data_IF_262101448301
#
_entry.id   IF_262101448301
#
_cell.length_a   1.000
_cell.length_b   1.000
_cell.length_c   1.000
_cell.angle_alpha   90.00
_cell.angle_beta   90.00
_cell.angle_gamma   90.00
#
_symmetry.space_group_name_H-M   'P 1'
#
loop_
_entity.id
_entity.type
_entity.pdbx_description
1 polymer ?
#
# COMPACT_ATOMS: atom_id res chain seq x y z
N UNK A 1 0.74 -15.06 11.79
CA UNK A 1 -0.65 -14.60 12.22
C UNK A 1 -1.62 -14.56 11.05
N UNK A 2 -2.67 -15.44 10.63
CA UNK A 2 -3.92 -15.13 9.46
C UNK A 2 -4.15 -13.51 9.53
N UNK A 3 -4.00 -13.25 8.35
CA UNK A 3 -4.73 -11.82 8.39
C UNK A 3 -6.46 -11.90 7.77
N UNK A 4 -7.03 -11.30 7.38
CA UNK A 4 -8.75 -11.37 6.65
C UNK A 4 -8.15 -9.84 5.65
N UNK A 5 -8.22 -10.22 4.39
CA UNK A 5 -8.29 -9.33 3.52
C UNK A 5 -9.40 -9.20 2.81
N UNK A 6 -9.94 -8.25 2.71
CA UNK A 6 -10.89 -7.75 1.20
C UNK A 6 -10.25 -7.00 0.17
N UNK A 7 -10.07 -7.61 -1.01
CA UNK A 7 -9.91 -6.87 -1.93
C UNK A 7 -11.35 -6.74 -2.94
N UNK A 8 -11.48 -5.17 -3.42
CA UNK A 8 -12.58 -4.86 -3.61
C UNK A 8 -11.61 -4.19 -5.29
N UNK A 9 -12.15 -4.57 -6.32
CA UNK A 9 -11.72 -3.65 -7.77
C UNK A 9 -13.07 -3.40 -8.51
N UNK A 10 -12.86 -2.10 -8.96
CA UNK A 10 -14.04 -1.93 -10.01
C UNK A 10 -13.67 -1.66 -11.00
N UNK A 11 -14.08 -2.44 -11.71
CA UNK A 11 -14.43 -2.11 -13.35
C UNK A 11 -15.35 -0.97 -13.61
N UNK A 12 -14.62 -0.20 -14.60
CA UNK A 12 -15.38 0.95 -15.15
C UNK A 12 -15.33 0.86 -16.73
N UNK A 13 -16.43 1.59 -16.70
CA UNK A 13 -17.07 2.06 -18.12
C UNK A 13 -15.46 2.35 -19.65
N UNK A 14 -14.64 3.18 -18.24
CA UNK A 14 -13.48 3.31 -19.32
C UNK A 14 -12.42 3.45 -18.15
N UNK A 15 -11.02 3.32 -18.67
CA UNK A 15 -9.81 3.40 -17.85
C UNK A 15 -10.38 4.32 -16.82
N UNK A 16 -9.83 4.61 -15.71
CA UNK A 16 -9.56 5.47 -14.40
C UNK A 16 -8.19 5.70 -14.75
N UNK A 17 -7.75 7.71 -14.84
CA UNK A 17 -7.04 8.06 -14.86
C UNK A 17 -5.98 8.99 -13.81
N UNK A 18 -7.07 9.00 -12.73
CA UNK A 18 -6.86 9.53 -11.60
C UNK A 18 -6.04 8.16 -10.66
N UNK A 19 -5.55 8.64 -9.39
CA UNK A 19 -4.57 7.81 -8.43
C UNK A 19 -5.50 7.46 -7.18
N UNK A 20 -4.95 6.79 -6.34
CA UNK A 20 -5.14 6.37 -5.12
C UNK A 20 -6.09 7.53 -4.22
N UNK A 21 -4.98 8.85 -4.29
CA UNK A 21 -5.55 9.84 -3.53
C UNK A 21 -6.54 10.34 -3.85
N UNK A 22 -7.33 10.04 -5.22
CA UNK A 22 -8.57 10.92 -5.30
C UNK A 22 -9.80 9.71 -4.90
N UNK A 23 -8.91 8.41 -5.03
CA UNK A 23 -10.13 7.67 -5.23
C UNK A 23 -10.35 7.09 -3.76
N UNK A 24 -9.51 7.78 -3.10
CA UNK A 24 -9.50 7.86 -1.03
C UNK A 24 -10.20 8.48 -1.05
N UNK A 25 -10.31 10.34 -1.38
CA UNK A 25 -10.95 10.69 -1.67
C UNK A 25 -12.49 10.52 -1.68
N UNK A 26 -12.86 9.91 -2.75
CA UNK A 26 -14.55 9.33 -3.28
C UNK A 26 -15.11 8.89 -2.10
N UNK A 27 -14.41 7.84 -1.28
CA UNK A 27 -15.03 6.46 -0.71
C UNK A 27 -15.00 7.82 0.74
N UNK A 28 -13.94 8.74 0.83
CA UNK A 28 -13.84 9.20 2.34
C UNK A 28 -14.90 10.55 2.28
N UNK A 29 -15.24 11.07 1.53
CA UNK A 29 -16.80 11.55 1.08
C UNK A 29 -17.72 11.37 1.01
N UNK A 30 -17.99 9.75 0.37
CA UNK A 30 -19.16 9.58 0.62
C UNK A 30 -19.57 8.79 1.82
N UNK A 31 -19.32 8.43 2.76
CA UNK A 31 -19.09 7.15 3.90
C UNK A 31 -18.69 7.87 5.14
N UNK A 32 -19.19 9.00 5.29
CA UNK A 32 -18.59 9.99 6.41
C UNK A 32 -18.45 9.18 8.02
N UNK A 33 -19.56 8.29 8.03
CA UNK A 33 -19.66 7.26 8.58
C UNK A 33 -18.50 6.72 9.54
N UNK A 34 -17.66 6.19 8.95
CA UNK A 34 -17.10 5.35 8.79
C UNK A 34 -15.49 6.13 8.92
N UNK A 35 -15.05 6.19 9.78
CA UNK A 35 -13.74 6.23 10.70
C UNK A 35 -12.24 5.95 9.73
N UNK A 36 -12.43 4.69 9.71
CA UNK A 36 -11.45 3.89 8.81
C UNK A 36 -11.66 4.34 7.28
N UNK A 37 -12.10 4.54 6.85
CA UNK A 37 -12.26 5.54 5.48
C UNK A 37 -11.63 6.81 5.44
N UNK A 38 -11.49 7.39 6.86
CA UNK A 38 -10.94 8.97 6.20
C UNK A 38 -10.04 8.84 6.90
N UNK A 39 -9.36 8.12 8.36
CA UNK A 39 -8.55 8.56 8.90
C UNK A 39 -8.48 9.78 9.53
N UNK A 40 -9.23 10.16 10.29
CA UNK A 40 -9.11 11.93 11.16
C UNK A 40 -7.57 11.52 12.16
N UNK A 41 -6.76 11.73 11.52
CA UNK A 41 -5.84 12.03 12.63
C UNK A 41 -6.42 13.22 13.52
N UNK A 42 -6.93 12.82 14.60
CA UNK A 42 -7.27 14.15 15.70
C UNK A 42 -6.18 14.68 15.65
N UNK A 43 -6.69 16.54 15.74
CA UNK A 43 -5.99 17.50 15.75
C UNK A 43 -5.06 17.44 16.79
N UNK A 44 -4.13 16.64 17.16
CA UNK A 44 -2.96 17.23 18.25
C UNK A 44 -2.04 15.71 18.25
N UNK A 45 -2.25 14.74 18.05
CA UNK A 45 -1.83 13.22 18.15
C UNK A 45 -1.78 12.56 17.02
N UNK A 46 -0.27 12.45 16.02
CA UNK A 46 0.07 11.83 15.18
C UNK A 46 0.49 9.77 15.86
N UNK A 47 -0.97 9.58 15.90
CA UNK A 47 -0.43 7.89 16.19
C UNK A 47 -0.41 7.25 14.88
N UNK A 48 0.91 7.20 13.94
CA UNK A 48 0.96 6.35 13.14
C UNK A 48 0.85 5.02 12.93
N UNK A 49 -0.35 4.68 12.82
CA UNK A 49 -1.08 3.35 12.27
C UNK A 49 -1.11 3.06 11.50
N UNK A 50 -0.54 1.58 11.09
CA UNK A 50 -0.74 1.35 9.66
C UNK A 50 -2.06 1.06 9.25
N UNK A 51 -2.33 1.75 8.08
CA UNK A 51 -3.94 1.91 7.64
C UNK A 51 -4.21 0.99 6.80
N UNK A 52 -5.52 0.40 7.87
CA UNK A 52 -6.20 -0.84 7.42
C UNK A 52 -6.93 -0.78 6.27
N UNK A 53 -7.29 0.72 5.39
CA UNK A 53 -8.15 0.43 4.11
C UNK A 53 -7.10 0.98 3.50
N UNK A 54 -6.61 0.70 2.06
CA UNK A 54 -5.75 1.28 1.47
C UNK A 54 -6.24 1.41 -0.06
N UNK A 55 -6.08 2.68 -1.10
CA UNK A 55 -6.76 2.81 -2.51
C UNK A 55 -5.90 2.76 -3.12
N UNK A 56 -5.74 2.09 -4.08
CA UNK A 56 -4.42 1.91 -5.09
C UNK A 56 -5.79 2.56 -6.38
N UNK A 57 -4.74 2.51 -7.75
CA UNK A 57 -4.96 2.54 -8.99
C UNK A 57 -3.96 1.83 -9.85
N UNK A 58 -4.35 0.44 -10.33
CA UNK A 58 -3.14 -0.35 -10.72
C UNK A 58 -4.13 -0.47 -12.47
N UNK A 59 -3.48 -0.13 -13.28
CA UNK A 59 -3.40 -0.58 -14.66
C UNK A 59 -4.66 0.26 -15.22
N UNK A 60 -5.14 1.60 -14.54
CA UNK A 60 -6.83 2.33 -14.78
C UNK A 60 -7.90 1.02 -14.06
N UNK A 61 -7.44 0.63 -13.39
CA UNK A 61 -8.50 -0.03 -12.35
C UNK A 61 -8.21 0.26 -10.89
N UNK A 62 -9.51 1.42 -9.90
CA UNK A 62 -9.40 1.46 -8.38
C UNK A 62 -10.05 0.00 -7.82
N UNK A 63 -8.82 0.21 -7.31
CA UNK A 63 -8.96 -1.23 -5.87
C UNK A 63 -8.72 -0.71 -4.77
N UNK A 64 -9.74 -1.11 -4.09
CA UNK A 64 -9.59 -0.91 -2.20
C UNK A 64 -9.46 -2.54 -1.20
N UNK A 65 -8.30 -2.31 -0.74
CA UNK A 65 -7.74 -3.14 0.21
C UNK A 65 -8.35 -2.63 1.61
N UNK A 66 -9.50 -3.75 1.92
CA UNK A 66 -9.51 -3.67 3.72
C UNK A 66 -8.90 -4.76 4.41
N UNK A 67 -8.38 -4.98 5.62
CA UNK A 67 -7.69 -5.58 6.51
C UNK A 67 -8.39 -5.77 7.69
N UNK A 68 -8.84 -6.97 8.09
CA UNK A 68 -9.47 -7.17 9.48
C UNK A 68 -10.72 -5.97 9.85
N UNK A 69 -10.73 -5.17 10.51
CA UNK A 69 -11.96 -4.46 10.60
C UNK A 69 -11.96 -3.87 9.43
N UNK A 70 -10.89 -2.83 8.83
CA UNK A 70 -11.42 -2.69 7.59
C UNK A 70 -12.24 -3.51 6.02
N UNK A 71 -11.95 -4.96 6.23
CA UNK A 71 -12.84 -5.83 5.52
C UNK A 71 -14.12 -5.87 6.26
N UNK A 72 -14.64 -5.97 7.11
CA UNK A 72 -15.89 -5.47 7.59
C UNK A 72 -16.77 -4.10 7.01
N UNK A 73 -15.75 -3.31 7.07
CA UNK A 73 -16.46 -1.83 6.23
C UNK A 73 -16.44 -2.10 5.06
N UNK A 74 -15.72 -2.50 4.16
CA UNK A 74 -15.67 -2.61 2.74
C UNK A 74 -16.90 -3.64 2.26
N UNK A 75 -17.14 -4.98 3.18
CA UNK A 75 -18.40 -5.70 2.92
C UNK A 75 -19.84 -4.91 2.98
N UNK A 76 -19.59 -4.00 3.89
CA UNK A 76 -20.68 -2.77 4.06
C UNK A 76 -21.34 -1.61 3.19
N UNK A 77 -19.87 -1.44 2.21
CA UNK A 77 -20.12 -0.28 1.37
C UNK A 77 -20.11 -0.57 0.20
N UNK A 78 -19.31 -1.47 -0.32
CA UNK A 78 -19.55 -2.34 -1.64
C UNK A 78 -20.34 -1.85 -3.10
N UNK A 79 -21.42 -2.25 -2.38
CA UNK A 79 -22.32 -1.78 -3.58
C UNK A 79 -23.64 -0.58 -2.90
N UNK A 80 -23.43 0.05 -2.90
CA UNK A 80 -24.13 1.37 -2.39
C UNK A 80 -23.33 2.55 -3.38
N UNK A 81 -23.24 2.42 -4.52
CA UNK A 81 -22.38 3.59 -5.82
C UNK A 81 -22.58 2.82 -7.06
N UNK A 82 -23.43 3.34 -8.07
CA UNK A 82 -22.95 2.72 -9.58
C UNK A 82 -22.14 4.01 -10.19
N UNK A 83 -21.19 4.50 -9.61
CA UNK A 83 -20.94 5.93 -10.09
C UNK A 83 -19.78 6.23 -8.92
N UNK A 84 -18.42 6.60 -9.92
CA UNK A 84 -17.25 6.96 -8.72
C UNK A 84 -17.16 8.62 -9.34
N UNK A 85 -16.70 9.55 -8.39
CA UNK A 85 -16.43 10.81 -9.47
C UNK A 85 -14.73 10.69 -8.66
N UNK A 86 -13.87 11.08 -9.52
CA UNK A 86 -12.66 11.16 -8.79
C UNK A 86 -12.17 12.25 -9.47
N UNK A 87 -11.81 13.62 -8.72
CA UNK A 87 -11.01 15.11 -9.76
C UNK A 87 -12.41 14.98 -10.04
N UNK A 88 -12.21 15.60 -11.80
CA UNK A 88 -13.50 15.75 -12.28
C UNK A 88 -13.88 15.13 -13.47
N UNK A 89 -13.29 14.17 -12.87
CA UNK A 89 -14.03 12.45 -13.90
C UNK A 89 -15.01 11.80 -12.98
N UNK A 90 -16.22 11.59 -13.68
CA UNK A 90 -17.39 10.97 -13.45
C UNK A 90 -16.89 9.33 -14.22
N UNK A 91 -16.79 8.14 -13.59
CA UNK A 91 -16.90 6.47 -14.20
C UNK A 91 -18.17 6.21 -13.55
N UNK A 92 -18.94 5.02 -14.36
CA UNK A 92 -19.95 4.39 -14.33
C UNK A 92 -18.77 2.70 -13.80
N UNK A 93 -19.78 2.57 -12.90
CA UNK A 93 -18.69 0.75 -12.52
C UNK A 93 -19.68 -0.33 -13.26
N UNK A 94 -19.10 -0.74 -14.60
CA UNK A 94 -19.63 -2.30 -15.01
C UNK A 94 -19.83 -3.01 -14.11
N UNK A 95 -18.75 -3.55 -13.93
CA UNK A 95 -18.80 -4.57 -12.49
C UNK A 95 -17.28 -3.79 -11.59
N UNK A 96 -18.28 -5.18 -10.67
CA UNK A 96 -17.34 -5.15 -9.10
C UNK A 96 -16.99 -6.58 -8.71
N UNK A 97 -15.76 -6.81 -8.47
CA UNK A 97 -14.86 -8.07 -8.21
C UNK A 97 -14.37 -7.93 -7.06
N UNK A 98 -15.23 -8.83 -5.79
CA UNK A 98 -14.56 -9.20 -4.26
C UNK A 98 -14.16 -10.48 -3.94
N UNK A 99 -12.96 -10.07 -3.37
CA UNK A 99 -11.99 -10.98 -3.28
C UNK A 99 -11.66 -10.83 -1.87
N UNK A 100 -12.32 -11.75 -0.83
CA UNK A 100 -12.08 -12.23 0.53
C UNK A 100 -11.34 -13.68 0.64
N UNK A 101 -10.03 -12.98 1.89
CA UNK A 101 -8.98 -14.35 1.69
C UNK A 101 -8.98 -14.19 3.40
N UNK A 102 -8.28 -15.46 3.43
CA UNK A 102 -7.47 -15.26 5.29
C UNK A 102 -5.95 -15.86 4.55
N UNK A 103 -5.08 -14.46 4.94
CA UNK A 103 -3.89 -14.83 4.02
C UNK A 103 -2.27 -14.68 4.99
N UNK A 104 -1.52 -15.68 4.91
CA UNK A 104 -0.65 -15.45 5.80
C UNK A 104 0.43 -14.62 6.44
N UNK A 105 0.51 -13.96 7.19
CA UNK A 105 1.22 -12.22 7.80
C UNK A 105 2.13 -13.08 9.13
N UNK A 106 3.61 -12.61 8.68
CA UNK A 106 4.91 -12.94 9.73
C UNK A 106 5.61 -13.35 8.91
N UNK A 107 6.59 -13.63 9.91
CA UNK A 107 8.16 -14.03 9.87
C UNK A 107 7.57 -15.79 8.52
N UNK A 108 8.11 -15.85 8.11
CA UNK A 108 8.24 -17.14 7.19
C UNK A 108 9.79 -18.00 7.18
N UNK A 109 9.34 -19.67 7.49
CA UNK A 109 10.59 -20.33 7.44
C UNK A 109 11.28 -20.18 5.68
N UNK A 110 10.90 -19.51 4.66
CA UNK A 110 11.05 -19.87 3.13
C UNK A 110 11.15 -18.24 3.09
N UNK A 111 12.26 -18.11 2.23
CA UNK A 111 12.91 -16.32 1.37
C UNK A 111 11.27 -17.09 0.62
N UNK A 112 10.94 -15.52 0.61
CA UNK A 112 9.93 -15.35 -0.18
C UNK A 112 10.33 -14.07 -1.17
N UNK A 113 9.82 -14.07 -2.68
CA UNK A 113 9.95 -12.87 -3.63
C UNK A 113 8.85 -11.75 -3.71
N UNK A 114 9.14 -10.88 -3.72
CA UNK A 114 7.33 -9.54 -3.94
C UNK A 114 8.68 -9.15 -5.16
N UNK A 115 7.52 -8.28 -6.02
CA UNK A 115 7.96 -6.58 -6.19
C UNK A 115 6.85 -5.73 -5.87
N UNK A 116 7.18 -4.73 -5.90
CA UNK A 116 6.65 -3.06 -5.59
C UNK A 116 5.79 -3.12 -7.31
N UNK A 117 4.71 -3.08 -7.29
CA UNK A 117 4.03 -2.92 -8.16
C UNK A 117 3.22 -1.50 -8.25
N UNK A 118 3.35 -0.27 -7.14
CA UNK A 118 3.54 0.87 -6.89
C UNK A 118 4.74 1.63 -6.25
N UNK A 119 4.95 2.58 -6.63
CA UNK A 119 6.14 3.13 -6.20
C UNK A 119 6.32 3.49 -4.93
N UNK A 120 7.32 2.96 -4.42
CA UNK A 120 7.57 2.97 -2.94
C UNK A 120 8.61 3.94 -2.57
N UNK A 121 7.88 5.08 -1.78
CA UNK A 121 8.12 6.06 -1.05
C UNK A 121 9.45 5.52 0.27
N UNK A 122 10.48 5.43 -0.28
CA UNK A 122 11.51 4.48 0.65
C UNK A 122 11.61 5.76 1.57
N UNK A 123 12.42 6.91 1.16
CA UNK A 123 13.17 8.10 1.60
C UNK A 123 12.53 9.25 2.06
N UNK A 124 12.65 9.92 3.54
CA UNK A 124 12.55 11.30 4.08
C UNK A 124 13.67 12.30 3.15
N UNK A 125 13.09 13.41 3.64
CA UNK A 125 14.12 14.43 3.00
C UNK A 125 15.61 14.38 2.95
N UNK A 126 16.28 14.17 4.57
CA UNK A 126 17.47 13.50 4.83
C UNK A 126 18.36 12.58 4.28
N UNK A 127 17.57 11.84 4.09
CA UNK A 127 17.78 10.27 3.62
C UNK A 127 17.86 10.33 2.07
N UNK A 128 17.30 11.52 1.49
CA UNK A 128 17.10 11.60 -0.37
C UNK A 128 18.53 12.00 -0.61
N UNK A 129 18.67 13.33 0.08
CA UNK A 129 19.97 14.28 -0.25
C UNK A 129 21.12 12.99 0.16
N UNK A 130 21.34 12.23 1.32
CA UNK A 130 22.24 11.17 1.72
C UNK A 130 22.25 10.15 0.16
N UNK A 131 20.74 9.31 -0.21
CA UNK A 131 21.27 8.53 -1.40
C UNK A 131 22.05 8.95 -2.37
N UNK A 132 21.82 10.14 -2.75
CA UNK A 132 22.22 10.04 -4.40
C UNK A 132 23.95 10.49 -4.02
N UNK A 133 24.40 11.04 -2.84
CA UNK A 133 25.89 10.64 -2.64
C UNK A 133 26.92 9.29 -2.07
N UNK A 134 25.87 8.18 -2.30
CA UNK A 134 26.24 6.77 -1.58
C UNK A 134 26.69 5.90 -3.17
N UNK A 135 27.78 5.41 -3.47
CA UNK A 135 27.61 4.06 -4.13
C UNK A 135 26.41 3.48 -4.00
N UNK A 136 26.28 2.43 -5.07
CA UNK A 136 25.40 1.44 -5.33
C UNK A 136 25.10 0.45 -3.82
N UNK A 137 26.25 -0.22 -3.37
CA UNK A 137 26.77 -1.02 -1.76
C UNK A 137 25.88 -0.34 -0.77
N UNK A 138 26.14 0.96 -0.48
CA UNK A 138 25.91 1.87 0.48
C UNK A 138 24.07 2.14 0.52
N UNK A 139 23.67 2.25 -1.02
CA UNK A 139 22.28 2.47 -1.52
C UNK A 139 21.59 1.63 -1.60
N UNK A 140 22.12 0.17 -1.44
CA UNK A 140 21.39 -0.53 -1.22
C UNK A 140 20.91 -1.17 0.16
N UNK A 141 22.25 -1.01 0.98
CA UNK A 141 22.23 -1.01 2.07
C UNK A 141 21.23 -0.30 3.11
N UNK A 142 21.03 1.37 2.87
CA UNK A 142 20.12 2.16 3.25
C UNK A 142 18.74 1.68 2.87
N UNK A 143 18.27 1.48 1.51
CA UNK A 143 17.19 0.71 1.40
C UNK A 143 16.60 -0.38 2.03
N UNK A 144 17.49 -1.04 2.19
CA UNK A 144 17.24 -2.65 2.76
C UNK A 144 16.99 -2.41 4.19
N UNK A 145 17.45 -1.39 5.02
CA UNK A 145 17.10 -0.76 6.37
C UNK A 145 15.96 -0.34 6.44
N UNK A 146 15.76 0.63 5.23
CA UNK A 146 14.20 1.21 5.37
C UNK A 146 13.33 0.27 5.45
N UNK A 147 13.28 -0.80 4.16
CA UNK A 147 12.20 -1.64 4.05
C UNK A 147 12.11 -2.77 5.26
N UNK A 148 13.22 -2.93 5.94
CA UNK A 148 13.01 -3.92 7.23
C UNK A 148 11.94 -3.00 8.20
N UNK A 149 12.86 -1.83 8.44
CA UNK A 149 12.01 -1.15 9.06
C UNK A 149 10.12 -0.37 9.15
N UNK A 150 9.94 -0.79 7.48
CA UNK A 150 8.99 -0.49 7.24
C UNK A 150 7.90 -1.74 7.63
N UNK A 151 8.60 -2.68 6.95
CA UNK A 151 7.87 -4.11 7.49
C UNK A 151 7.54 -4.45 8.91
N UNK A 152 8.65 -3.81 9.77
CA UNK A 152 8.44 -4.38 11.21
C UNK A 152 6.98 -3.12 11.73
N UNK A 153 7.09 -1.44 10.73
CA UNK A 153 6.07 -0.83 11.47
C UNK A 153 4.48 -1.48 10.60
N UNK A 154 4.26 -1.89 9.83
CA UNK A 154 3.47 -2.23 8.93
C UNK A 154 2.96 -3.78 10.39
N UNK A 155 4.03 -4.69 10.58
CA UNK A 155 3.84 -5.59 11.82
C UNK A 155 3.01 -5.11 12.85
N UNK A 156 3.92 -3.99 13.70
CA UNK A 156 3.37 -3.04 14.55
C UNK A 156 1.92 -2.61 14.80
N UNK A 157 1.32 -2.18 13.41
CA UNK A 157 0.42 -1.38 13.17
C UNK A 157 -0.81 -3.07 12.88
N UNK A 158 -0.31 -3.67 12.63
CA UNK A 158 -0.82 -4.51 12.51
C UNK A 158 -1.16 -5.96 13.80
N UNK A 159 -0.89 -5.51 14.41
CA UNK A 159 -0.56 -6.30 16.14
C UNK A 159 0.49 -7.53 16.07
N UNK A 160 1.40 -7.82 14.70
CA UNK A 160 2.29 -8.86 14.85
C UNK A 160 3.16 -8.67 15.86
N UNK A 161 3.57 -9.34 16.78
CA UNK A 161 5.09 -8.89 17.22
C UNK A 161 6.03 -9.61 16.49
N UNK A 162 7.23 -9.71 15.99
CA UNK A 162 7.84 -9.83 14.57
C UNK A 162 9.34 -10.71 16.39
N UNK A 163 8.92 -12.06 16.08
CA UNK A 163 10.24 -12.61 16.76
C UNK A 163 11.22 -13.25 16.55
N UNK A 164 11.48 -12.98 15.14
CA UNK A 164 13.28 -13.18 14.54
C UNK A 164 13.56 -12.27 13.34
N UNK A 165 14.55 -12.36 13.28
CA UNK A 165 15.67 -11.29 11.99
C UNK A 165 14.36 -11.58 10.41
N UNK A 166 14.57 -10.18 10.34
CA UNK A 166 14.42 -10.20 8.95
C UNK A 166 15.19 -10.34 8.26
N UNK A 167 15.75 -11.37 7.35
CA UNK A 167 16.62 -11.33 6.41
C UNK A 167 16.08 -10.99 5.04
N UNK A 168 16.53 -9.65 4.30
CA UNK A 168 16.24 -8.76 3.45
C UNK A 168 17.00 -8.75 2.49
N UNK A 169 16.37 -9.03 1.16
CA UNK A 169 17.71 -8.30 0.10
C UNK A 169 16.82 -7.48 -1.07
N UNK A 170 17.72 -6.46 -1.78
CA UNK A 170 17.01 -5.60 -2.92
C UNK A 170 17.53 -5.96 -3.90
N UNK A 171 16.80 -6.18 -5.33
CA UNK A 171 17.29 -6.18 -6.78
C UNK A 171 17.63 -4.72 -6.92
N UNK A 172 17.31 -5.21 -8.71
CA UNK A 172 17.60 -3.82 -9.25
C UNK A 172 16.34 -2.83 -8.65
N UNK A 173 17.25 -1.64 -8.92
CA UNK A 173 16.56 -0.29 -8.68
C UNK A 173 16.06 0.37 -9.74
N UNK A 174 14.89 0.67 -9.78
CA UNK A 174 14.48 2.27 -10.86
C UNK A 174 13.84 3.33 -9.94
N UNK A 175 14.42 4.48 -10.45
CA UNK A 175 13.81 5.81 -9.74
C UNK A 175 12.35 6.19 -10.76
N UNK A 176 11.47 6.58 -9.79
CA UNK A 176 10.36 6.83 -10.36
C UNK A 176 9.78 8.56 -9.40
N UNK A 177 10.02 9.75 -10.65
CA UNK A 177 9.58 11.69 -9.41
C UNK A 177 8.03 10.71 -9.58
N UNK A 178 7.76 10.95 -8.07
CA UNK A 178 6.21 10.97 -7.52
C UNK A 178 5.83 12.35 -6.57
N UNK A 179 4.20 12.40 -6.46
CA UNK A 179 4.22 13.79 -6.06
C UNK A 179 2.94 13.26 -5.20
N UNK A 180 3.03 13.44 -3.89
CA UNK A 180 2.27 13.79 -2.76
C UNK A 180 2.11 15.47 -1.89
N UNK A 181 0.95 15.64 -2.16
CA UNK A 181 0.66 16.68 -1.35
C UNK A 181 1.49 17.89 -2.04
N UNK A 182 1.32 18.12 -3.10
CA UNK A 182 1.91 18.98 -4.24
C UNK A 182 3.73 18.87 -3.38
N UNK A 183 4.21 17.88 -3.11
CA UNK A 183 5.33 17.86 -2.56
C UNK A 183 5.42 16.19 -3.09
N UNK A 184 7.23 16.78 -4.40
CA UNK A 184 7.88 15.66 -5.33
C UNK A 184 8.83 14.78 -3.77
N UNK A 185 8.43 13.58 -4.48
CA UNK A 185 9.59 12.54 -3.72
C UNK A 185 9.80 11.69 -4.56
N UNK A 186 11.09 10.89 -4.21
CA UNK A 186 11.63 9.90 -4.78
C UNK A 186 10.77 8.73 -4.76
N UNK A 187 10.04 8.16 -5.97
CA UNK A 187 9.44 6.55 -5.57
C UNK A 187 10.40 5.74 -6.03
N UNK A 188 10.75 4.29 -5.30
CA UNK A 188 11.48 3.43 -6.02
C UNK A 188 10.43 1.96 -6.49
N UNK A 189 10.68 1.59 -7.21
CA UNK A 189 10.43 0.53 -7.81
C UNK A 189 11.76 -0.79 -8.01
N UNK A 190 11.26 -1.48 -7.79
CA UNK A 190 12.31 -2.49 -7.43
C UNK A 190 11.52 -4.49 -6.81
N UNK A 191 12.49 -4.91 -7.12
CA UNK A 191 11.87 -6.61 -7.00
C UNK A 191 12.86 -7.02 -5.53
N UNK A 192 12.14 -7.15 -4.23
CA UNK A 192 12.84 -7.83 -3.11
C UNK A 192 12.23 -9.64 -2.59
N UNK A 193 13.36 -9.62 -1.67
CA UNK A 193 13.57 -11.36 -1.16
C UNK A 193 13.15 -10.78 0.42
N UNK A 194 12.28 -11.45 1.12
CA UNK A 194 12.43 -11.44 2.53
C UNK A 194 12.00 -12.66 3.08
N UNK A 195 12.24 -13.44 4.05
CA UNK A 195 11.62 -14.01 5.17
C UNK A 195 10.49 -13.61 5.68
N UNK A 196 9.45 -12.84 5.26
CA UNK A 196 8.37 -12.31 5.75
C UNK A 196 7.26 -11.92 4.69
N UNK A 197 6.02 -13.22 5.46
CA UNK A 197 4.63 -13.08 4.35
C UNK A 197 4.05 -12.02 3.88
N UNK A 198 3.99 -11.13 3.18
CA UNK A 198 3.05 -10.13 2.91
C UNK A 198 2.06 -10.54 1.87
N UNK A 199 0.59 -10.34 2.88
CA UNK A 199 -0.76 -10.24 1.44
C UNK A 199 -0.43 -9.40 0.40
N UNK A 200 -0.77 -9.80 -0.62
CA UNK A 200 -0.85 -9.35 -2.09
C UNK A 200 -1.04 -7.93 -1.92
N UNK A 201 -1.14 -6.86 -2.77
CA UNK A 201 -1.43 -5.83 -2.57
C UNK A 201 -1.31 -4.45 -1.35
N UNK A 202 -1.32 -5.70 -0.13
CA UNK A 202 -0.53 -4.11 0.84
C UNK A 202 0.75 -3.41 0.24
N UNK A 203 0.20 -2.24 1.11
CA UNK A 203 1.23 -1.33 0.76
C UNK A 203 2.28 -1.16 2.00
N UNK A 204 3.91 -1.02 1.62
CA UNK A 204 4.63 -0.86 2.55
C UNK A 204 5.43 0.57 2.29
N UNK A 205 6.10 1.35 3.37
CA UNK A 205 6.56 2.81 3.66
C UNK A 205 5.72 3.79 3.56
N UNK A 206 5.92 5.19 2.74
CA UNK A 206 4.71 6.18 3.15
C UNK A 206 3.85 6.15 2.14
N UNK A 207 2.89 7.13 2.73
CA UNK A 207 1.48 7.06 1.82
C UNK A 207 0.59 5.97 1.47
N UNK A 208 0.95 4.80 2.40
CA UNK A 208 0.53 3.26 2.00
C UNK A 208 -0.91 3.56 1.56
N UNK A 209 -1.98 4.50 2.76
CA UNK A 209 -3.48 4.53 2.22
C UNK A 209 -3.61 5.27 1.01
N UNK A 210 -2.70 5.68 0.49
CA UNK A 210 -3.03 6.59 -0.65
C UNK A 210 -2.31 5.62 -2.46
N UNK A 211 -2.07 4.41 -1.65
CA UNK A 211 -1.30 3.72 -2.57
C UNK A 211 -0.18 3.28 -2.97
N UNK A 212 0.74 4.02 -2.52
CA UNK A 212 2.04 3.59 -2.58
C UNK A 212 2.16 2.84 -2.08
N UNK A 213 3.96 2.13 -2.65
CA UNK A 213 4.62 0.85 -2.24
C UNK A 213 3.55 -0.31 -2.05
N UNK A 214 2.92 -0.83 -3.00
CA UNK A 214 1.97 -1.53 -2.77
C UNK A 214 3.13 -2.94 -3.63
N UNK A 215 2.74 -3.72 -2.69
CA UNK A 215 3.50 -5.35 -3.19
C UNK A 215 3.13 -6.41 -3.63
N UNK A 216 3.29 -7.12 -4.44
CA UNK A 216 2.69 -8.03 -4.76
C UNK A 216 3.99 -9.58 -4.52
N UNK A 217 3.52 -10.73 -4.41
CA UNK A 217 4.22 -12.31 -4.50
C UNK A 217 4.33 -12.49 -6.24
N UNK A 218 6.34 -12.71 -6.03
CA UNK A 218 6.65 -13.30 -7.18
C UNK A 218 6.15 -14.63 -7.21
N UNK A 219 5.29 -15.44 -8.48
CA UNK A 219 5.28 -16.67 -8.52
C UNK A 219 6.51 -16.92 -9.42
N UNK A 220 7.61 -17.82 -9.02
CA UNK A 220 8.11 -18.11 -10.05
C UNK A 220 7.54 -19.57 -10.67
N UNK A 221 7.26 -19.16 -11.94
CA UNK A 221 6.63 -20.46 -12.91
C UNK A 221 8.12 -21.19 -12.82
#
# INVERSE_FOLDING_TARGET
MPLETLTLTLTSSRPVRETGVQLRGFFATKFTEYELLHQHVDAGRLVYQYPKIQYKVIDGTPMVIGINEGAEVLKEIYDQYDRITLGDNTYEIVERNITLREEAFGISHQILSYRFITPWLALNQRNYERYFRLDWSKQKNLLRRTLVGNILSMAKGLDYVVTSHIKLDIGRVRHRMCTVKGVNMLGIECDFMVNFAIPDYLGLGKSVSRGFGAVVKVKNL
#
